data_IF_982160466902
#
_entry.id   IF_982160466902
#
_cell.length_a   1.000
_cell.length_b   1.000
_cell.length_c   1.000
_cell.angle_alpha   90.00
_cell.angle_beta   90.00
_cell.angle_gamma   90.00
#
_symmetry.space_group_name_H-M   'P 1'
#
loop_
_entity.id
_entity.type
_entity.pdbx_description
1 polymer ?
#
# COMPACT_ATOMS: atom_id res chain seq x y z
N UNK A 1 12.07 2.13 9.96
CA UNK A 1 11.87 0.73 9.54
C UNK A 1 10.58 0.57 8.61
N UNK A 2 11.64 -0.16 7.22
CA UNK A 2 10.87 -0.57 6.28
C UNK A 2 9.71 -1.64 6.63
N UNK A 3 8.88 -1.69 6.17
CA UNK A 3 7.35 -2.70 6.99
C UNK A 3 6.79 -3.20 5.51
N UNK A 4 5.95 -3.83 5.50
CA UNK A 4 4.90 -4.59 3.89
C UNK A 4 3.73 -5.12 4.45
N UNK A 5 2.98 -4.00 4.03
CA UNK A 5 1.37 -4.42 4.51
C UNK A 5 0.75 -4.90 2.89
N UNK A 6 -0.12 -5.81 3.21
CA UNK A 6 -1.65 -6.07 2.21
C UNK A 6 -2.73 -6.37 2.42
N UNK A 7 -3.43 -5.75 1.55
CA UNK A 7 -4.77 -5.53 1.59
C UNK A 7 -5.21 -6.12 0.47
N UNK A 8 -6.20 -7.58 0.57
CA UNK A 8 -6.72 -7.55 -0.27
C UNK A 8 -8.13 -6.51 -0.50
N UNK A 9 -9.00 -6.33 -1.37
CA UNK A 9 -10.09 -6.01 -2.21
C UNK A 9 -10.77 -6.77 -3.02
N UNK A 10 -12.03 -6.38 -2.49
CA UNK A 10 -12.93 -7.16 -3.25
C UNK A 10 -13.90 -6.25 -4.24
N UNK A 11 -13.63 -5.38 -4.31
CA UNK A 11 -14.14 -3.83 -4.94
C UNK A 11 -14.05 -4.07 -6.15
N UNK A 12 -14.89 -3.88 -7.38
CA UNK A 12 -14.86 -3.95 -8.68
C UNK A 12 -14.10 -2.39 -8.87
N UNK A 13 -14.51 -1.55 -8.29
CA UNK A 13 -14.15 -0.16 -8.67
C UNK A 13 -13.05 -0.06 -8.88
N UNK A 14 -11.72 -0.40 -9.72
CA UNK A 14 -10.58 -0.21 -9.70
C UNK A 14 -10.14 1.57 -9.59
N UNK A 15 -10.61 2.42 -10.23
CA UNK A 15 -10.81 3.64 -10.12
C UNK A 15 -10.50 4.20 -9.07
N UNK A 16 -10.96 3.63 -8.18
CA UNK A 16 -11.46 4.33 -5.99
C UNK A 16 -10.05 4.03 -6.08
N UNK A 17 -9.13 2.86 -6.47
CA UNK A 17 -7.31 2.64 -6.15
C UNK A 17 -7.01 3.83 -6.88
N UNK A 18 -6.90 4.36 -7.93
CA UNK A 18 -6.52 5.30 -8.89
C UNK A 18 -6.34 6.95 -7.68
N UNK A 19 -7.82 7.00 -7.29
CA UNK A 19 -8.59 8.06 -7.20
C UNK A 19 -7.81 8.44 -5.44
N UNK A 20 -7.95 7.34 -4.75
CA UNK A 20 -7.07 7.18 -3.40
C UNK A 20 -5.84 7.74 -3.60
N UNK A 21 -4.68 7.00 -5.16
CA UNK A 21 -3.12 7.30 -5.01
C UNK A 21 -3.01 8.87 -5.04
N UNK A 22 -4.06 9.44 -6.17
CA UNK A 22 -3.66 10.85 -6.95
C UNK A 22 -4.19 11.79 -5.82
N UNK A 23 -5.40 11.87 -4.86
CA UNK A 23 -6.18 12.54 -4.05
C UNK A 23 -5.74 12.84 -2.17
N UNK A 24 -6.18 13.72 -1.96
CA UNK A 24 -5.84 13.52 -0.30
C UNK A 24 -6.81 13.02 0.29
N UNK A 25 -6.81 12.21 1.15
CA UNK A 25 -7.64 11.49 2.13
C UNK A 25 -7.50 11.90 3.65
N UNK A 26 -8.79 12.01 4.05
CA UNK A 26 -8.63 11.70 5.89
C UNK A 26 -8.30 10.43 5.85
N UNK A 27 -7.56 9.85 6.64
CA UNK A 27 -7.31 8.45 6.87
C UNK A 27 -8.06 8.18 8.09
N UNK A 28 -8.91 9.04 9.03
CA UNK A 28 -9.41 8.52 9.98
C UNK A 28 -11.03 8.18 9.74
N UNK A 29 -11.45 9.32 8.78
CA UNK A 29 -12.67 9.48 8.01
C UNK A 29 -12.60 8.44 6.78
N UNK A 30 -11.68 7.71 6.47
CA UNK A 30 -11.21 7.13 4.93
C UNK A 30 -12.03 7.69 3.82
N UNK A 31 -12.29 9.26 3.57
CA UNK A 31 -13.09 10.35 2.89
C UNK A 31 -12.27 11.09 1.68
N UNK A 32 -12.95 11.22 0.89
CA UNK A 32 -11.62 12.48 0.19
C UNK A 32 -11.81 13.95 0.89
N UNK A 33 -10.29 14.15 1.05
CA UNK A 33 -10.38 15.90 1.21
C UNK A 33 -10.58 16.69 0.29
N UNK A 34 -11.76 17.64 -0.09
CA UNK A 34 -12.55 18.35 -0.48
C UNK A 34 -12.09 20.13 -0.01
N UNK A 35 -11.77 20.85 -1.25
CA UNK A 35 -11.60 22.40 -1.44
C UNK A 35 -12.76 23.21 -1.30
N UNK A 36 -12.73 24.27 -0.63
CA UNK A 36 -14.19 25.43 -0.64
C UNK A 36 -15.25 24.91 -1.85
N UNK A 37 -14.87 25.02 -2.64
CA UNK A 37 -15.49 24.18 -3.87
C UNK A 37 -16.64 23.00 -3.79
N UNK A 38 -16.06 21.86 -3.12
CA UNK A 38 -16.04 20.83 -2.86
C UNK A 38 -15.61 19.53 -4.31
N UNK A 39 -14.22 20.06 -4.32
CA UNK A 39 -13.33 19.26 -5.38
C UNK A 39 -12.69 18.83 -4.61
N UNK A 40 -11.91 17.63 -5.05
CA UNK A 40 -11.37 16.82 -4.44
C UNK A 40 -9.64 17.46 -4.37
N UNK A 41 -8.75 17.43 -3.31
CA UNK A 41 -7.67 18.41 -3.16
C UNK A 41 -6.35 17.17 -3.92
N UNK A 42 -6.19 17.39 -4.75
CA UNK A 42 -4.65 16.21 -5.37
C UNK A 42 -3.84 16.46 -4.37
N UNK A 43 -2.57 15.28 -4.07
CA UNK A 43 -1.93 15.93 -3.21
C UNK A 43 -0.66 16.21 -4.03
N UNK A 44 0.52 17.29 -2.83
CA UNK A 44 0.83 18.20 -3.25
C UNK A 44 2.18 17.23 -4.06
N UNK A 45 2.73 16.46 -3.93
CA UNK A 45 3.97 15.06 -4.21
C UNK A 45 3.21 13.87 -4.38
N UNK A 46 3.41 13.21 -5.31
CA UNK A 46 3.32 12.20 -5.53
C UNK A 46 4.14 11.42 -7.00
N UNK A 47 4.69 9.86 -7.38
CA UNK A 47 5.21 9.58 -7.88
C UNK A 47 4.03 8.71 -8.34
N UNK A 48 3.66 8.65 -9.87
CA UNK A 48 2.78 7.27 -10.24
C UNK A 48 3.61 6.55 -11.65
N UNK A 49 3.66 5.35 -11.85
CA UNK A 49 3.53 4.85 -13.11
C UNK A 49 2.56 3.64 -13.01
N UNK A 50 3.03 3.05 -14.28
CA UNK A 50 1.90 1.67 -14.46
C UNK A 50 3.01 0.26 -14.94
N UNK A 51 2.43 -0.67 -14.39
CA UNK A 51 3.05 -2.27 -15.05
C UNK A 51 1.98 -2.32 -15.82
N UNK A 52 2.38 -2.67 -17.50
CA UNK A 52 1.73 -3.86 -18.32
C UNK A 52 0.48 -2.80 -18.41
N UNK A 53 0.21 -1.64 -18.29
CA UNK A 53 -0.95 -0.97 -18.34
C UNK A 53 -0.40 0.38 -18.26
N UNK A 54 -1.46 1.45 -18.77
CA UNK A 54 -1.72 2.83 -18.74
C UNK A 54 -1.97 3.38 -16.85
N UNK A 55 -1.78 4.71 -16.32
CA UNK A 55 -1.95 4.38 -15.13
C UNK A 55 -3.25 4.33 -15.10
N UNK A 56 -3.65 5.72 -15.69
CA UNK A 56 -5.00 6.63 -15.84
C UNK A 56 -6.09 5.71 -16.59
N UNK A 57 -5.49 4.17 -17.24
CA UNK A 57 -6.26 3.96 -18.03
C UNK A 57 -6.54 2.28 -17.23
N UNK A 58 -6.09 1.92 -15.54
CA UNK A 58 -5.79 1.11 -15.03
C UNK A 58 -7.95 0.41 -14.72
N UNK A 59 -8.49 1.20 -14.47
CA UNK A 59 -9.76 0.49 -14.05
C UNK A 59 -9.85 -0.33 -15.59
N UNK A 60 -9.86 0.34 -16.68
CA UNK A 60 -10.59 0.00 -17.79
C UNK A 60 -9.93 -1.01 -18.28
N UNK A 61 -8.39 -0.99 -18.08
CA UNK A 61 -7.59 -2.24 -18.36
C UNK A 61 -7.91 -3.99 -18.14
N UNK A 62 -8.07 -3.19 -16.04
CA UNK A 62 -8.75 -4.36 -15.50
C UNK A 62 -9.89 -4.85 -15.00
N UNK A 63 -11.08 -4.01 -15.86
CA UNK A 63 -12.53 -4.60 -16.36
C UNK A 63 -12.53 -5.40 -17.45
N UNK A 64 -11.23 -4.71 -18.36
CA UNK A 64 -11.55 -5.58 -19.85
C UNK A 64 -10.91 -7.41 -20.05
N UNK A 65 -10.00 -7.03 -18.84
CA UNK A 65 -8.96 -8.38 -18.70
C UNK A 65 -10.18 -9.28 -17.93
N UNK A 66 -10.46 -8.74 -17.09
CA UNK A 66 -11.71 -9.64 -16.18
C UNK A 66 -12.86 -10.14 -17.04
N UNK A 67 -13.15 -9.11 -18.57
CA UNK A 67 -14.51 -9.79 -19.32
C UNK A 67 -13.67 -10.37 -20.20
N UNK A 68 -12.32 -10.65 -20.72
CA UNK A 68 -11.81 -11.65 -21.56
C UNK A 68 -11.51 -12.62 -21.04
N UNK A 69 -11.36 -13.24 -20.07
CA UNK A 69 -10.98 -14.36 -18.89
C UNK A 69 -12.27 -14.47 -18.16
N UNK A 70 -13.67 -14.15 -18.36
CA UNK A 70 -14.69 -14.14 -17.57
C UNK A 70 -14.88 -14.78 -16.29
N UNK A 71 -13.83 -13.63 -15.68
CA UNK A 71 -13.09 -13.86 -14.09
C UNK A 71 -14.01 -12.77 -13.37
N UNK A 72 -14.02 -12.29 -11.78
CA UNK A 72 -13.85 -11.51 -10.94
C UNK A 72 -15.64 -11.30 -11.17
N UNK A 73 -16.67 -11.82 -11.20
CA UNK A 73 -17.91 -11.33 -11.49
C UNK A 73 -18.17 -11.49 -10.17
N UNK A 74 -18.13 -12.41 -8.80
CA UNK A 74 -18.70 -12.31 -7.71
C UNK A 74 -18.30 -11.49 -6.85
N UNK A 75 -19.46 -10.79 -6.13
CA UNK A 75 -18.81 -10.22 -4.90
C UNK A 75 -17.82 -10.29 -4.12
N UNK A 76 -17.55 -11.69 -3.60
CA UNK A 76 -16.83 -12.12 -3.08
C UNK A 76 -15.49 -12.55 -3.12
N UNK A 77 -15.21 -12.28 -4.59
CA UNK A 77 -13.77 -13.08 -5.22
C UNK A 77 -13.33 -11.66 -4.60
N UNK A 78 -11.88 -11.75 -4.70
CA UNK A 78 -10.78 -10.29 -4.87
C UNK A 78 -10.24 -10.19 -6.14
N UNK A 79 -10.48 -9.41 -6.22
CA UNK A 79 -10.31 -8.51 -7.70
C UNK A 79 -8.97 -7.12 -8.14
N UNK A 80 -8.70 -6.98 -6.50
CA UNK A 80 -7.58 -6.53 -6.42
C UNK A 80 -6.51 -6.80 -4.99
N UNK A 81 -5.33 -6.56 -5.11
CA UNK A 81 -4.38 -6.87 -4.38
C UNK A 81 -3.45 -5.35 -3.78
N UNK A 82 -3.52 -4.65 -2.62
CA UNK A 82 -2.93 -3.46 -2.44
C UNK A 82 -1.59 -3.78 -1.45
N UNK A 83 -0.74 -3.87 -2.15
CA UNK A 83 0.46 -4.09 -1.28
C UNK A 83 1.01 -2.23 -0.64
N UNK A 84 1.70 -2.09 0.56
CA UNK A 84 2.31 -0.82 1.01
C UNK A 84 3.82 -1.05 1.22
N UNK A 85 4.26 -0.28 0.77
CA UNK A 85 5.95 -0.79 1.38
C UNK A 85 6.21 0.75 2.05
N UNK A 86 6.34 0.34 3.27
CA UNK A 86 6.38 1.94 4.26
C UNK A 86 7.88 1.73 4.71
N UNK A 87 8.50 3.10 4.29
CA UNK A 87 10.05 3.40 4.42
C UNK A 87 10.47 3.56 6.04
N UNK A 88 11.57 3.37 7.01
CA UNK A 88 11.47 4.52 7.96
C UNK A 88 11.68 6.13 7.43
N UNK A 89 11.05 7.12 8.36
CA UNK A 89 11.50 8.18 8.03
C UNK A 89 13.04 9.00 8.05
N UNK A 90 13.78 7.77 8.75
CA UNK A 90 15.07 8.47 8.94
C UNK A 90 15.70 8.36 7.70
N UNK A 91 15.58 7.58 6.57
CA UNK A 91 15.61 6.57 5.73
C UNK A 91 15.84 8.17 4.54
N UNK A 92 15.05 9.42 5.00
CA UNK A 92 14.96 10.60 4.24
C UNK A 92 15.84 11.05 4.18
N UNK A 93 16.70 11.42 5.74
CA UNK A 93 17.45 12.45 6.45
C UNK A 93 18.76 11.58 6.65
N UNK A 94 18.71 10.56 6.98
CA UNK A 94 20.33 9.31 6.89
C UNK A 94 20.84 9.03 5.93
N UNK A 95 20.02 8.48 5.04
CA UNK A 95 20.25 7.60 4.15
C UNK A 95 20.02 8.14 2.28
N UNK A 96 19.36 9.62 2.74
CA UNK A 96 19.05 10.68 1.40
C UNK A 96 18.00 9.81 0.59
N UNK A 97 17.21 8.92 1.24
CA UNK A 97 16.10 8.36 0.21
C UNK A 97 15.06 9.63 -0.12
N UNK A 98 14.96 9.76 -1.44
CA UNK A 98 14.12 10.89 -2.05
C UNK A 98 12.68 9.76 -2.63
N UNK A 99 11.68 10.63 -2.69
CA UNK A 99 10.87 9.96 -3.35
C UNK A 99 10.84 9.14 -4.74
N UNK A 100 11.52 10.12 -5.51
CA UNK A 100 12.04 9.51 -7.25
C UNK A 100 12.80 8.10 -6.94
N UNK A 101 14.00 7.91 -5.67
CA UNK A 101 14.26 6.80 -5.54
C UNK A 101 13.70 5.64 -5.24
N UNK A 102 12.74 6.39 -3.87
CA UNK A 102 11.38 5.18 -3.69
C UNK A 102 10.42 4.28 -4.80
N UNK A 103 9.97 5.18 -5.71
CA UNK A 103 9.09 5.30 -6.76
C UNK A 103 10.26 4.08 -7.60
N UNK A 104 11.17 3.90 -7.96
CA UNK A 104 12.32 3.46 -8.76
C UNK A 104 12.42 1.85 -7.80
N UNK A 105 12.69 2.04 -6.58
CA UNK A 105 12.30 0.86 -6.06
C UNK A 105 11.49 -0.06 -5.37
N UNK A 106 10.52 1.02 -5.91
CA UNK A 106 8.66 0.27 -6.00
C UNK A 106 8.60 -0.27 -7.32
N UNK A 107 9.04 0.10 -8.41
CA UNK A 107 8.62 -0.50 -10.08
C UNK A 107 9.34 -1.52 -9.87
N UNK A 108 10.80 -1.58 -9.20
CA UNK A 108 11.68 -2.75 -9.44
C UNK A 108 11.19 -3.79 -8.27
N UNK A 109 10.45 -3.49 -7.31
CA UNK A 109 9.76 -4.84 -6.19
C UNK A 109 8.72 -5.14 -7.14
N UNK A 110 7.53 -4.34 -7.74
CA UNK A 110 6.55 -4.59 -8.52
C UNK A 110 7.07 -5.72 -9.72
N UNK A 111 8.30 -5.18 -10.75
CA UNK A 111 8.45 -5.90 -11.83
C UNK A 111 8.74 -7.79 -10.92
N UNK A 112 9.70 -7.61 -10.23
CA UNK A 112 10.15 -8.79 -9.33
C UNK A 112 9.39 -9.68 -9.15
N UNK A 113 8.57 -9.01 -8.23
CA UNK A 113 7.49 -10.38 -7.10
C UNK A 113 5.90 -9.92 -7.80
N UNK A 114 5.60 -9.12 -8.68
CA UNK A 114 4.08 -9.28 -9.53
C UNK A 114 4.37 -9.11 -10.98
N UNK A 115 5.38 -10.28 -11.73
CA UNK A 115 5.58 -10.53 -12.86
C UNK A 115 4.19 -10.32 -13.96
N UNK A 116 3.73 -9.76 -14.81
CA UNK A 116 2.75 -10.63 -15.93
C UNK A 116 1.52 -9.45 -15.40
N UNK A 117 1.59 -9.28 -13.55
CA UNK A 117 0.29 -8.52 -13.45
C UNK A 117 0.36 -6.90 -14.06
N UNK A 118 -1.28 -6.41 -14.50
CA UNK A 118 -1.28 -4.88 -14.38
C UNK A 118 -1.06 -4.53 -13.19
N UNK A 119 -0.31 -3.18 -13.19
CA UNK A 119 -0.13 -3.20 -11.17
C UNK A 119 -0.23 -1.13 -11.70
N UNK A 120 -0.78 -0.70 -10.49
CA UNK A 120 0.15 1.08 -10.24
C UNK A 120 1.30 0.77 -9.51
N UNK A 121 1.88 1.59 -9.44
CA UNK A 121 3.11 2.27 -8.34
C UNK A 121 2.86 3.33 -8.06
N UNK A 122 2.86 3.61 -7.17
CA UNK A 122 2.51 5.31 -6.55
C UNK A 122 3.42 5.27 -5.01
N UNK A 123 4.29 6.45 -5.27
CA UNK A 123 5.14 6.69 -4.08
C UNK A 123 4.44 8.00 -3.68
N UNK A 124 4.45 8.02 -2.16
CA UNK A 124 3.81 8.94 -1.32
C UNK A 124 4.87 9.88 -0.56
N UNK A 125 4.82 10.90 -0.67
CA UNK A 125 5.86 11.73 0.48
C UNK A 125 4.96 12.05 1.94
N UNK A 126 3.76 12.47 2.09
CA UNK A 126 3.16 12.43 3.06
C UNK A 126 2.62 11.48 3.58
N UNK A 127 3.67 10.71 4.69
CA UNK A 127 3.62 9.87 5.38
C UNK A 127 2.14 9.39 6.44
N UNK A 128 1.60 8.68 6.74
CA UNK A 128 0.67 8.68 7.84
C UNK A 128 0.74 9.61 9.38
N UNK A 129 -0.03 10.64 9.99
CA UNK A 129 0.18 11.38 11.07
C UNK A 129 0.91 12.19 11.15
N UNK A 130 1.73 12.65 9.87
CA UNK A 130 2.90 13.92 9.57
C UNK A 130 4.02 13.07 9.89
N UNK A 131 4.32 12.38 9.66
CA UNK A 131 5.82 11.73 10.44
C UNK A 131 6.31 11.59 8.83
N UNK A 132 5.78 11.82 7.47
CA UNK A 132 6.58 12.01 6.69
C UNK A 132 7.98 11.15 6.24
N UNK A 133 7.21 9.99 6.38
CA UNK A 133 7.69 8.54 5.97
C UNK A 133 6.94 8.68 4.52
N UNK A 134 8.63 7.87 3.67
CA UNK A 134 8.06 7.86 2.23
C UNK A 134 7.24 6.11 2.12
N UNK A 135 5.91 6.53 1.18
CA UNK A 135 5.40 4.80 1.12
C UNK A 135 5.41 4.75 -0.25
N UNK A 136 5.39 3.29 -0.39
CA UNK A 136 5.23 2.75 -2.23
C UNK A 136 3.57 2.09 -1.72
N UNK A 137 2.65 2.48 -2.61
CA UNK A 137 1.55 1.45 -2.96
C UNK A 137 1.79 0.89 -4.50
N UNK A 138 1.55 -0.35 -4.02
CA UNK A 138 1.43 -0.87 -5.59
C UNK A 138 0.05 -1.66 -5.64
N UNK A 139 -0.75 -1.75 -6.26
CA UNK A 139 -2.07 -1.72 -6.93
C UNK A 139 -2.25 -2.96 -7.98
N UNK A 140 -2.34 -3.56 -7.50
CA UNK A 140 -2.40 -5.29 -8.57
C UNK A 140 -3.51 -5.75 -9.18
N UNK A 141 -3.78 -5.88 -10.45
CA UNK A 141 -5.72 -6.71 -10.66
C UNK A 141 -5.08 -8.30 -10.33
N UNK A 142 -6.63 -8.65 -9.56
CA UNK A 142 -6.00 -9.87 -9.34
C UNK A 142 -5.76 -10.72 -10.22
N UNK A 143 -6.19 -10.82 -11.69
CA UNK A 143 -5.49 -11.36 -12.77
C UNK A 143 -4.27 -11.41 -13.24
N UNK A 144 -3.75 -12.41 -13.36
CA UNK A 144 -2.66 -11.77 -14.21
C UNK A 144 -2.71 -12.02 -15.97
N UNK A 145 -1.89 -10.50 -16.62
CA UNK A 145 -2.23 -10.27 -17.89
C UNK A 145 -1.43 -11.26 -18.85
N UNK A 146 -0.35 -11.35 -18.67
CA UNK A 146 1.12 -12.22 -19.54
C UNK A 146 1.51 -13.53 -18.62
N UNK A 147 1.40 -13.67 -19.34
CA UNK A 147 2.32 -15.60 -19.31
C UNK A 147 3.61 -15.19 -18.55
N UNK A 148 4.21 -15.63 -18.18
CA UNK A 148 5.89 -15.55 -17.70
C UNK A 148 6.29 -17.06 -17.27
N UNK A 149 7.64 -16.79 -17.34
CA UNK A 149 8.37 -17.84 -16.74
C UNK A 149 8.46 -18.26 -15.19
N UNK A 150 7.67 -19.44 -14.79
CA UNK A 150 7.62 -20.03 -13.79
C UNK A 150 8.48 -19.38 -12.39
N UNK A 151 7.93 -18.81 -11.47
CA UNK A 151 9.24 -18.36 -10.19
C UNK A 151 9.05 -19.45 -9.17
N UNK A 152 10.17 -19.22 -8.71
CA UNK A 152 10.49 -20.63 -7.06
C UNK A 152 9.12 -20.36 -6.17
N UNK A 153 8.49 -19.15 -6.07
CA UNK A 153 7.32 -18.87 -5.08
C UNK A 153 6.10 -18.82 -5.37
N UNK A 154 6.29 -19.50 -7.39
CA UNK A 154 5.03 -19.86 -7.95
C UNK A 154 4.61 -21.41 -7.87
N UNK A 155 3.71 -21.62 -6.84
CA UNK A 155 3.49 -22.93 -6.54
C UNK A 155 2.63 -24.06 -7.42
N UNK A 156 1.64 -23.41 -7.87
CA UNK A 156 0.84 -23.94 -9.05
C UNK A 156 1.23 -23.92 -10.35
N UNK A 157 1.45 -24.78 -11.23
CA UNK A 157 2.08 -24.50 -12.44
C UNK A 157 1.14 -23.44 -13.38
N UNK A 158 -0.14 -23.03 -13.05
CA UNK A 158 -0.87 -22.27 -13.27
C UNK A 158 -0.71 -20.81 -12.96
N UNK A 159 0.04 -20.40 -11.66
CA UNK A 159 0.35 -19.18 -11.44
C UNK A 159 1.62 -18.15 -12.10
N UNK A 160 1.58 -18.69 -12.86
CA UNK A 160 2.63 -18.21 -14.09
C UNK A 160 1.86 -17.92 -14.78
N UNK A 161 0.67 -18.36 -15.59
CA UNK A 161 -0.40 -17.93 -16.55
C UNK A 161 -1.52 -16.87 -16.66
N UNK A 162 -1.47 -16.43 -17.92
CA UNK A 162 -2.39 -14.99 -17.90
C UNK A 162 -4.20 -15.35 -17.81
N UNK A 163 -4.88 -14.67 -17.25
CA UNK A 163 -6.04 -15.41 -16.64
C UNK A 163 -5.91 -15.81 -15.43
N UNK A 164 -5.41 -16.06 -15.18
CA UNK A 164 -4.83 -16.54 -13.66
C UNK A 164 -4.70 -15.70 -12.32
N UNK A 165 -5.75 -16.32 -11.47
CA UNK A 165 -5.54 -15.24 -9.95
C UNK A 165 -4.29 -15.22 -9.22
N UNK A 166 -3.85 -13.92 -8.83
CA UNK A 166 -2.84 -14.13 -7.99
C UNK A 166 -3.45 -14.97 -6.61
N UNK A 167 -2.52 -15.69 -6.22
CA UNK A 167 -2.07 -16.53 -5.46
C UNK A 167 -1.24 -16.41 -4.43
N UNK A 168 -1.37 -15.73 -3.28
CA UNK A 168 -0.74 -15.19 -2.07
C UNK A 168 -0.74 -16.48 -1.12
N UNK A 169 0.20 -17.19 -0.94
CA UNK A 169 1.00 -18.34 -0.39
C UNK A 169 1.34 -17.69 0.91
N UNK A 170 1.63 -18.51 2.05
CA UNK A 170 2.38 -18.19 3.53
C UNK A 170 3.99 -17.58 2.69
N UNK A 171 4.30 -19.05 1.80
CA UNK A 171 5.54 -19.01 1.40
C UNK A 171 6.25 -17.60 0.24
N UNK A 172 4.85 -17.48 -0.35
CA UNK A 172 5.45 -15.95 -1.28
C UNK A 172 4.96 -14.85 -0.13
N UNK A 173 4.44 -15.02 0.83
CA UNK A 173 4.33 -13.79 1.47
C UNK A 173 5.80 -13.52 2.05
N UNK A 174 6.32 -15.33 2.77
CA UNK A 174 7.65 -14.87 3.13
C UNK A 174 8.77 -14.46 2.25
N UNK A 175 8.85 -14.91 0.68
CA UNK A 175 9.41 -13.91 -0.16
C UNK A 175 8.82 -12.58 -0.78
N UNK A 176 8.34 -12.63 -0.89
CA UNK A 176 7.76 -10.46 -0.52
C UNK A 176 8.83 -10.05 0.65
N UNK A 177 8.55 -10.14 2.00
CA UNK A 177 8.99 -10.23 2.93
C UNK A 177 10.50 -10.12 3.04
N UNK A 178 11.38 -10.80 2.46
CA UNK A 178 12.98 -11.45 2.01
C UNK A 178 13.08 -10.38 1.18
N UNK A 179 12.33 -10.17 -0.18
CA UNK A 179 13.38 -9.37 -1.42
C UNK A 179 12.58 -8.05 -0.98
N UNK A 180 12.01 -7.25 -0.20
CA UNK A 180 12.29 -6.36 0.43
C UNK A 180 13.09 -5.70 1.61
N UNK A 181 13.28 -6.96 2.36
CA UNK A 181 14.63 -6.92 3.35
C UNK A 181 16.27 -6.97 2.47
N UNK A 182 16.11 -7.34 1.23
CA UNK A 182 17.16 -7.54 0.16
C UNK A 182 17.13 -6.10 -0.18
N UNK A 183 16.22 -5.45 -0.90
CA UNK A 183 16.33 -4.11 -1.37
C UNK A 183 16.83 -3.01 -0.39
N UNK A 184 16.40 -3.17 0.85
CA UNK A 184 16.73 -2.42 1.75
C UNK A 184 17.92 -2.46 2.31
N UNK A 185 18.39 -3.93 1.87
CA UNK A 185 20.20 -4.31 2.83
C UNK A 185 20.60 -3.30 1.54
N UNK A 186 20.57 -3.59 0.32
CA UNK A 186 21.39 -3.02 -1.16
C UNK A 186 21.49 -1.91 -1.17
N UNK A 187 20.14 -0.68 -0.13
CA UNK A 187 19.98 0.51 -0.49
C UNK A 187 20.62 1.22 0.87
N UNK A 188 21.27 0.70 1.69
CA UNK A 188 21.53 0.84 3.29
C UNK A 188 20.29 1.05 4.49
N UNK A 189 19.13 0.81 3.46
CA UNK A 189 18.13 1.65 4.06
C UNK A 189 17.73 1.14 5.64
N UNK A 190 16.95 1.46 6.70
CA UNK A 190 16.94 1.17 8.06
C UNK A 190 15.68 0.09 7.63
N UNK A 191 16.16 -1.01 8.02
CA UNK A 191 15.23 -2.06 8.07
C UNK A 191 15.39 -2.95 9.44
N UNK A 192 14.08 -3.76 9.61
CA UNK A 192 13.80 -4.97 10.56
C UNK A 192 13.29 -6.34 9.91
N UNK A 193 14.03 -7.44 10.89
CA UNK A 193 13.58 -8.89 10.69
C UNK A 193 12.27 -8.88 10.27
N UNK A 194 11.43 -9.10 8.98
CA UNK A 194 10.06 -9.35 8.64
C UNK A 194 9.60 -10.81 8.65
N UNK A 195 10.88 -11.76 8.66
CA UNK A 195 10.88 -12.90 9.05
C UNK A 195 10.60 -13.75 10.15
N UNK A 196 11.16 -12.94 11.32
CA UNK A 196 10.81 -13.47 12.83
C UNK A 196 8.92 -12.94 13.16
N UNK A 197 8.48 -13.80 14.19
CA UNK A 197 7.40 -13.61 14.77
C UNK A 197 7.37 -11.92 15.42
N UNK A 198 6.02 -11.50 15.31
CA UNK A 198 6.74 -10.05 16.16
C UNK A 198 6.37 -10.77 17.59
N UNK A 199 6.81 -9.66 18.42
CA UNK A 199 6.74 -9.85 19.97
C UNK A 199 5.61 -9.35 20.61
N UNK A 200 5.11 -8.39 19.75
CA UNK A 200 3.46 -7.88 20.15
C UNK A 200 2.81 -7.46 18.99
N UNK A 201 1.32 -8.06 19.25
CA UNK A 201 0.68 -8.10 17.90
C UNK A 201 -0.53 -6.99 18.20
N UNK A 202 -0.72 -5.98 17.97
CA UNK A 202 -1.97 -5.27 18.32
C UNK A 202 -2.50 -5.24 17.05
N UNK A 203 -3.79 -5.26 16.91
CA UNK A 203 -4.66 -4.95 15.60
C UNK A 203 -5.04 -3.65 15.23
N UNK A 204 -5.31 -3.65 13.40
CA UNK A 204 -5.25 -2.37 12.82
C UNK A 204 -6.64 -1.91 13.28
N UNK A 205 -7.49 -2.75 14.02
CA UNK A 205 -8.60 -2.38 14.38
C UNK A 205 -8.05 -1.74 15.61
N UNK A 206 -7.87 -2.44 16.66
CA UNK A 206 -7.38 -1.79 18.45
C UNK A 206 -6.72 -0.75 17.61
N UNK A 207 -5.71 -0.55 16.99
CA UNK A 207 -4.39 0.60 16.72
C UNK A 207 -5.66 2.18 16.50
N UNK A 208 -6.33 2.16 15.67
CA UNK A 208 -7.05 3.18 15.23
C UNK A 208 -8.02 3.25 16.44
N UNK A 209 -8.73 2.09 16.77
CA UNK A 209 -9.69 2.43 18.44
C UNK A 209 -8.98 2.79 19.11
N UNK A 210 -8.07 2.65 19.80
CA UNK A 210 -7.07 3.32 20.53
C UNK A 210 -6.71 4.97 20.35
N UNK A 211 -6.64 5.25 19.06
CA UNK A 211 -5.97 6.60 18.12
C UNK A 211 -7.04 7.56 17.87
N UNK A 212 -8.35 7.01 17.94
CA UNK A 212 -9.72 7.68 17.65
C UNK A 212 -10.05 8.37 19.31
N UNK A 213 -9.94 7.08 20.12
CA UNK A 213 -10.08 7.66 21.72
C UNK A 213 -8.86 8.92 22.14
N UNK A 214 -8.23 8.60 21.32
CA UNK A 214 -6.90 9.85 22.14
C UNK A 214 -7.33 11.04 21.46
N UNK A 215 -7.85 11.43 20.03
CA UNK A 215 -8.07 12.43 19.44
C UNK A 215 -9.52 12.87 20.30
N UNK A 216 -9.97 11.93 20.51
CA UNK A 216 -11.42 12.70 21.02
C UNK A 216 -11.21 13.15 22.66
N UNK A 217 -10.15 12.70 23.34
CA UNK A 217 -10.03 13.05 24.48
C UNK A 217 -9.01 14.24 24.65
N UNK A 218 -8.19 14.34 23.60
CA UNK A 218 -7.50 15.87 23.25
C UNK A 218 -8.30 16.71 22.65
N UNK A 219 -9.17 16.74 22.22
CA UNK A 219 -10.32 17.69 21.53
C UNK A 219 -11.01 17.78 23.13
N UNK A 220 -11.78 16.87 23.92
CA UNK A 220 -12.38 17.30 25.08
C UNK A 220 -11.82 17.78 26.01
N UNK A 221 -9.86 17.39 25.94
CA UNK A 221 -9.37 18.07 26.96
C UNK A 221 -8.98 19.83 26.73
N UNK A 222 -8.90 19.57 25.37
CA UNK A 222 -8.81 21.37 24.22
C UNK A 222 -10.43 22.38 24.87
N UNK A 223 -11.19 21.77 24.81
CA UNK A 223 -12.56 22.46 24.75
C UNK A 223 -12.88 22.50 26.92
N UNK A 224 -12.48 21.31 27.42
CA UNK A 224 -12.61 22.00 28.91
C UNK A 224 -11.51 22.45 29.56
N UNK A 225 -9.99 22.45 29.39
CA UNK A 225 -9.02 23.05 29.83
C UNK A 225 -8.22 24.40 29.14
N UNK A 226 -8.67 24.27 27.93
CA UNK A 226 -7.73 25.23 27.02
C UNK A 226 -5.99 24.32 26.71
N UNK A 227 -5.56 25.17 25.64
CA UNK A 227 -4.38 24.69 24.96
C UNK A 227 -3.49 24.28 26.36
N UNK A 228 -2.87 23.32 25.97
CA UNK A 228 -1.38 22.67 26.69
C UNK A 228 -1.88 21.48 27.58
N UNK A 229 -3.06 21.12 27.71
CA UNK A 229 -3.34 19.65 28.50
C UNK A 229 -3.10 18.34 27.37
N UNK A 230 -2.65 17.40 27.25
CA UNK A 230 -3.07 15.99 26.55
C UNK A 230 -2.51 15.14 27.63
N UNK A 231 -3.45 14.27 27.57
CA UNK A 231 -3.83 12.95 28.42
C UNK A 231 -3.41 12.08 27.34
N UNK A 232 -2.26 11.33 27.30
CA UNK A 232 -2.26 9.73 26.72
C UNK A 232 -2.78 9.05 26.99
N UNK A 233 -3.71 8.36 26.29
CA UNK A 233 -3.78 6.85 26.46
C UNK A 233 -2.79 5.82 26.08
N UNK A 234 -2.12 6.15 25.29
CA UNK A 234 -0.70 5.61 25.30
C UNK A 234 0.21 5.48 26.18
N UNK A 235 0.97 4.92 26.86
CA UNK A 235 1.61 4.82 27.33
C UNK A 235 2.60 3.35 26.37
N UNK A 236 3.86 3.93 26.42
CA UNK A 236 4.87 3.42 25.05
C UNK A 236 4.96 2.30 25.95
N UNK A 237 5.19 0.96 25.19
CA UNK A 237 5.65 -0.30 25.40
C UNK A 237 6.98 0.13 25.65
#
# INVERSE_FOLDING_TARGET
MAILKHIASKSSNYGAALEYLIFKHDELRKTPILDQNGNRIMRDEFYLDGLNCEPYSFDAACQQLNREYQKNKNKNEIKSHHYIISFDPRDSTENCLTGKRAQELGLEYAKANFPGHQALVCTHMDGHNGSGNIHVHIVINSLRKLDVPQQPFMERPVDCKAGYKHHLTKDYLKHLQKSLMDICMRENLNQIDLLSPSLSKVSEQEYYAKRRGQINLDLTNLELLGDGFTCLLYTSP
#
